data_IF_961005318876
#
_entry.id   IF_961005318876
#
_cell.length_a   1.000
_cell.length_b   1.000
_cell.length_c   1.000
_cell.angle_alpha   90.00
_cell.angle_beta   90.00
_cell.angle_gamma   90.00
#
_symmetry.space_group_name_H-M   'P 1'
#
loop_
_entity.id
_entity.type
_entity.pdbx_description
1 polymer ?
#
# COMPACT_ATOMS: atom_id res chain seq x y z
N UNK A 1 18.37 -14.41 -1.50
CA UNK A 1 17.52 -13.25 -1.87
C UNK A 1 16.37 -13.12 -0.81
N UNK A 2 15.69 -12.01 -0.91
CA UNK A 2 14.71 -11.83 0.48
C UNK A 2 13.85 -12.91 0.67
N UNK A 3 13.08 -13.08 -0.90
CA UNK A 3 12.60 -14.79 -0.96
C UNK A 3 12.96 -15.84 0.02
N UNK A 4 14.36 -16.25 -0.50
CA UNK A 4 15.04 -17.26 0.44
C UNK A 4 15.09 -16.68 1.92
N UNK A 5 15.48 -15.70 2.22
CA UNK A 5 15.62 -15.74 4.21
C UNK A 5 13.86 -15.33 4.69
N UNK A 6 12.87 -15.05 3.63
CA UNK A 6 11.44 -15.82 4.00
C UNK A 6 11.23 -16.73 4.58
N UNK A 7 11.78 -17.48 3.52
CA UNK A 7 11.41 -19.18 3.31
C UNK A 7 12.20 -19.88 4.72
N UNK A 8 13.39 -19.00 4.86
CA UNK A 8 14.42 -19.93 5.90
C UNK A 8 13.95 -19.58 7.09
N UNK A 9 13.60 -18.54 7.33
CA UNK A 9 12.79 -17.70 8.62
C UNK A 9 11.47 -18.71 9.12
N UNK A 10 10.91 -18.93 7.81
CA UNK A 10 9.80 -19.80 8.17
C UNK A 10 9.64 -21.17 8.82
N UNK A 11 11.14 -21.57 8.15
CA UNK A 11 10.78 -22.96 8.35
C UNK A 11 11.80 -23.31 9.56
N UNK A 12 11.91 -22.01 10.51
CA UNK A 12 12.77 -22.05 11.86
C UNK A 12 11.83 -22.00 12.76
N UNK A 13 11.00 -21.36 13.08
CA UNK A 13 9.95 -20.87 14.15
C UNK A 13 8.83 -21.13 14.06
N UNK A 14 7.70 -21.89 13.07
CA UNK A 14 6.58 -21.43 13.87
C UNK A 14 6.18 -20.08 13.66
N UNK A 15 6.52 -19.42 13.52
CA UNK A 15 6.43 -17.88 13.26
C UNK A 15 5.47 -17.62 12.60
N UNK A 16 4.34 -16.64 13.03
CA UNK A 16 3.29 -15.99 11.79
C UNK A 16 3.97 -15.63 10.70
N UNK A 17 3.36 -16.15 9.70
CA UNK A 17 4.15 -15.96 8.02
C UNK A 17 3.40 -14.23 7.94
N UNK A 18 2.70 -13.60 8.54
CA UNK A 18 1.73 -12.26 8.93
C UNK A 18 3.03 -11.25 9.03
N UNK A 19 4.00 -11.09 8.75
CA UNK A 19 4.98 -9.97 9.08
C UNK A 19 5.48 -9.25 7.99
N UNK A 20 5.09 -7.56 7.77
CA UNK A 20 5.21 -7.16 6.98
C UNK A 20 6.55 -7.26 6.37
N UNK A 21 7.06 -7.22 5.20
CA UNK A 21 8.58 -7.37 4.88
C UNK A 21 8.91 -5.78 3.96
N UNK A 22 9.65 -4.99 4.29
CA UNK A 22 9.79 -4.10 3.67
C UNK A 22 11.67 -4.19 2.90
N UNK A 23 11.44 -3.81 1.66
CA UNK A 23 12.65 -3.61 1.04
C UNK A 23 12.85 -2.43 0.11
N UNK A 24 13.96 -1.73 0.59
CA UNK A 24 14.72 -0.60 0.15
C UNK A 24 15.35 -0.37 -1.00
N UNK A 25 15.43 -0.08 -2.03
CA UNK A 25 16.10 -0.24 -3.22
C UNK A 25 16.54 1.61 -4.15
N UNK A 26 17.71 1.76 -3.53
CA UNK A 26 17.58 3.52 -3.92
C UNK A 26 18.13 3.53 -5.23
N UNK A 27 19.01 2.67 -5.94
CA UNK A 27 19.40 2.64 -7.01
C UNK A 27 18.27 2.07 -8.18
N UNK A 28 17.44 1.41 -7.81
CA UNK A 28 16.30 1.07 -8.48
C UNK A 28 14.93 2.14 -8.24
N UNK A 29 15.34 3.07 -7.12
CA UNK A 29 14.05 4.22 -6.95
C UNK A 29 12.40 3.58 -6.11
N UNK A 30 13.00 2.57 -5.85
CA UNK A 30 11.99 1.07 -5.27
C UNK A 30 12.01 0.67 -3.89
N UNK A 31 10.53 0.43 -3.67
CA UNK A 31 10.28 -0.05 -1.85
C UNK A 31 9.19 -1.14 -2.15
N UNK A 32 9.81 -1.97 -2.00
CA UNK A 32 9.02 -3.26 -2.08
C UNK A 32 7.93 -3.65 -0.94
N UNK A 33 7.17 -3.69 -0.08
CA UNK A 33 6.37 -3.79 0.90
C UNK A 33 5.78 -4.94 0.74
N UNK A 34 5.70 -6.51 1.37
CA UNK A 34 4.94 -7.57 0.94
C UNK A 34 4.48 -8.40 2.63
N UNK A 35 3.77 -9.24 2.63
CA UNK A 35 3.11 -9.57 3.67
C UNK A 35 2.06 -10.80 2.85
N UNK A 36 2.21 -11.87 3.77
CA UNK A 36 0.93 -13.28 3.46
C UNK A 36 0.02 -13.04 4.62
N UNK A 37 -0.86 -13.04 4.37
CA UNK A 37 -2.42 -12.86 4.94
C UNK A 37 -2.89 -14.22 5.46
N UNK A 38 -3.54 -14.40 6.43
CA UNK A 38 -4.17 -16.06 6.94
C UNK A 38 -5.90 -15.57 6.32
N UNK A 39 -6.16 -15.56 5.39
CA UNK A 39 -7.26 -15.13 4.44
C UNK A 39 -7.50 -15.21 3.40
N UNK A 40 -8.50 -16.00 2.71
CA UNK A 40 -8.95 -16.27 1.41
C UNK A 40 -8.23 -14.89 0.21
N UNK A 41 -7.99 -14.94 -0.61
CA UNK A 41 -7.67 -13.82 -1.87
C UNK A 41 -8.79 -13.18 -2.69
N UNK A 42 -10.05 -13.80 -2.37
CA UNK A 42 -10.98 -13.02 -2.52
C UNK A 42 -11.57 -11.78 -1.43
N UNK A 43 -11.13 -11.93 -0.62
CA UNK A 43 -11.32 -11.39 1.05
C UNK A 43 -10.69 -10.49 0.78
N UNK A 44 -9.00 -10.64 0.82
CA UNK A 44 -7.98 -9.47 0.95
C UNK A 44 -8.42 -8.85 -0.20
N UNK A 45 -8.30 -8.89 -1.48
CA UNK A 45 -8.76 -8.89 -2.70
C UNK A 45 -10.09 -7.38 -2.40
N UNK A 46 -10.68 -7.63 -1.90
CA UNK A 46 -12.05 -7.06 -1.36
C UNK A 46 -11.46 -5.93 -0.16
N UNK A 47 -10.74 -6.27 0.95
CA UNK A 47 -9.79 -5.30 1.63
C UNK A 47 -9.08 -4.11 1.35
N UNK A 48 -9.01 -4.59 0.04
CA UNK A 48 -7.69 -3.77 -0.61
C UNK A 48 -8.55 -2.55 -1.95
N UNK A 49 -9.57 -2.72 -2.31
CA UNK A 49 -10.68 -2.42 -3.46
C UNK A 49 -12.00 -1.86 -3.29
N UNK A 50 -12.45 -2.20 -1.90
CA UNK A 50 -13.64 -1.49 -0.99
C UNK A 50 -13.26 -0.50 -0.39
N UNK A 51 -13.91 0.73 -0.60
CA UNK A 51 -13.43 2.09 0.16
C UNK A 51 -13.85 1.56 1.98
N UNK A 52 -15.02 0.87 2.25
CA UNK A 52 -15.46 0.52 3.42
C UNK A 52 -14.47 0.10 4.26
N UNK A 53 -13.89 -0.99 3.59
CA UNK A 53 -12.89 -1.74 4.02
C UNK A 53 -11.49 -1.27 4.45
N UNK A 54 -11.24 -0.20 3.06
CA UNK A 54 -10.10 0.47 3.37
C UNK A 54 -10.14 1.06 4.48
N UNK A 55 -11.45 2.13 4.51
CA UNK A 55 -11.21 2.92 5.99
C UNK A 55 -11.56 2.41 6.99
N UNK A 56 -11.72 1.20 7.38
CA UNK A 56 -11.28 0.27 8.37
C UNK A 56 -9.68 0.60 8.80
N UNK A 57 -9.15 -0.11 7.59
CA UNK A 57 -7.53 -0.38 8.14
C UNK A 57 -6.80 0.75 7.79
N UNK A 58 -6.45 1.33 6.44
CA UNK A 58 -5.90 2.11 5.70
C UNK A 58 -5.29 3.03 6.78
N UNK A 59 -4.31 3.34 7.67
CA UNK A 59 -3.79 4.45 8.09
C UNK A 59 -3.42 3.76 9.33
N UNK A 60 -2.16 4.14 9.59
CA UNK A 60 -1.86 3.81 11.09
C UNK A 60 -2.21 4.92 12.08
N UNK A 61 -2.85 4.11 13.19
CA UNK A 61 -3.51 4.31 14.05
C UNK A 61 -2.91 5.26 15.10
N UNK A 62 -3.09 6.30 15.65
CA UNK A 62 -4.73 6.92 15.71
C UNK A 62 -5.04 7.44 14.12
N UNK A 63 -4.61 7.24 13.40
CA UNK A 63 -4.99 7.72 11.72
C UNK A 63 -5.95 7.17 11.34
N UNK A 64 -6.83 7.93 10.73
CA UNK A 64 -7.65 6.87 9.78
C UNK A 64 -7.68 7.19 8.37
N UNK A 65 -8.28 6.28 7.31
CA UNK A 65 -9.00 6.90 6.12
C UNK A 65 -10.03 7.04 6.03
N UNK A 66 -10.45 7.95 5.57
CA UNK A 66 -11.70 8.54 5.24
C UNK A 66 -12.04 8.64 3.53
N UNK A 67 -12.50 8.01 2.84
CA UNK A 67 -12.63 7.44 1.47
C UNK A 67 -13.89 8.83 0.95
N UNK A 68 -13.89 10.10 0.21
CA UNK A 68 -14.32 11.35 -0.44
C UNK A 68 -15.32 10.18 -1.55
N UNK A 69 -13.99 9.40 -2.59
CA UNK A 69 -14.57 9.66 -3.99
C UNK A 69 -14.02 7.95 -4.12
N UNK A 70 -14.57 7.13 -4.91
CA UNK A 70 -13.71 5.58 -5.04
C UNK A 70 -14.13 5.50 -6.09
N UNK A 71 -13.56 5.31 -7.23
CA UNK A 71 -14.36 4.36 -8.81
C UNK A 71 -12.96 3.32 -8.94
N UNK A 72 -13.15 2.02 -8.47
CA UNK A 72 -11.68 1.25 -8.80
C UNK A 72 -12.27 0.76 -10.56
N UNK A 73 -12.05 1.53 -11.28
CA UNK A 73 -12.29 0.66 -12.59
C UNK A 73 -10.47 1.43 -13.51
N UNK A 74 -10.16 0.92 -14.18
CA UNK A 74 -9.10 1.65 -15.44
C UNK A 74 -9.75 3.07 -15.57
N UNK A 75 -8.62 4.23 -15.58
CA UNK A 75 -8.94 5.54 -15.55
C UNK A 75 -9.43 6.01 -14.33
N UNK A 76 -9.94 5.52 -13.05
CA UNK A 76 -10.76 5.88 -12.35
C UNK A 76 -9.92 6.13 -10.88
N UNK A 77 -10.11 6.52 -9.82
CA UNK A 77 -9.20 6.96 -9.42
C UNK A 77 -9.83 6.98 -7.41
N UNK A 78 -8.91 6.76 -6.57
CA UNK A 78 -9.35 6.85 -5.09
C UNK A 78 -8.94 8.11 -4.28
N UNK A 79 -10.21 8.93 -4.14
CA UNK A 79 -9.62 10.48 -3.11
C UNK A 79 -9.93 9.81 -1.20
N UNK A 80 -9.37 9.89 -0.68
CA UNK A 80 -9.24 10.07 0.67
C UNK A 80 -8.80 10.82 0.84
N UNK A 81 -9.39 11.36 2.72
CA UNK A 81 -8.49 12.08 3.93
C UNK A 81 -7.61 10.84 4.74
N UNK A 82 -6.57 10.75 5.02
CA UNK A 82 -6.25 11.02 6.23
C UNK A 82 -6.19 11.51 6.85
N UNK A 83 -7.16 11.27 8.16
CA UNK A 83 -7.71 11.90 9.49
C UNK A 83 -6.85 11.54 11.05
N UNK A 84 -5.85 12.49 11.35
CA UNK A 84 -5.52 12.16 12.52
C UNK A 84 -6.58 12.69 13.96
N UNK A 85 -6.13 12.23 14.98
CA UNK A 85 -6.97 12.55 15.97
C UNK A 85 -7.53 13.74 16.61
N UNK A 86 -6.89 14.82 15.69
CA UNK A 86 -6.86 15.99 16.31
C UNK A 86 -8.21 16.73 15.08
N UNK A 87 -8.61 15.70 14.40
CA UNK A 87 -9.70 16.39 12.93
C UNK A 87 -8.31 16.53 11.76
N UNK A 88 -7.08 16.73 11.83
CA UNK A 88 -6.60 17.36 10.98
C UNK A 88 -6.52 16.18 9.48
N UNK A 89 -6.57 16.83 8.67
CA UNK A 89 -6.53 16.05 7.15
C UNK A 89 -5.70 16.12 6.21
N UNK A 90 -5.28 14.86 5.82
CA UNK A 90 -4.04 14.76 4.89
C UNK A 90 -4.54 13.99 3.62
N UNK A 91 -4.45 14.97 2.10
CA UNK A 91 -5.28 14.19 0.78
C UNK A 91 -4.55 13.49 0.74
N UNK A 92 -4.93 12.09 0.02
CA UNK A 92 -4.36 11.03 -1.04
C UNK A 92 -4.41 11.02 -1.83
N UNK A 93 -4.53 10.82 -3.31
CA UNK A 93 -5.33 10.24 -4.83
C UNK A 93 -4.42 9.37 -5.17
N UNK A 94 -5.04 7.95 -5.47
CA UNK A 94 -4.71 6.77 -6.37
C UNK A 94 -5.11 6.82 -7.09
N UNK A 95 -4.71 6.62 -8.36
CA UNK A 95 -5.29 6.66 -9.85
C UNK A 95 -5.14 5.40 -10.11
N UNK A 96 -5.97 4.17 -11.14
CA UNK A 96 -5.82 2.85 -11.39
C UNK A 96 -6.11 3.06 -12.34
N UNK A 97 -4.55 2.30 -12.83
CA UNK A 97 -4.10 2.63 -14.70
C UNK A 97 -4.61 0.79 -14.99
N UNK A 98 -4.55 0.19 -14.51
CA UNK A 98 -4.79 -1.16 -14.95
C UNK A 98 -5.20 -2.02 -13.90
N UNK A 99 -6.46 -2.58 -14.00
CA UNK A 99 -6.84 -4.40 -12.85
C UNK A 99 -6.87 -5.19 -14.19
N UNK A 100 -6.72 -6.16 -13.20
CA UNK A 100 -6.87 -7.31 -13.61
C UNK A 100 -6.97 -8.74 -12.36
N UNK A 101 -8.72 -8.60 -12.65
CA UNK A 101 -9.56 -8.75 -11.03
C UNK A 101 -8.77 -10.54 -10.53
N UNK A 102 -8.64 -10.22 -9.04
CA UNK A 102 -8.06 -11.39 -8.29
C UNK A 102 -6.34 -11.20 -8.27
N UNK A 103 -5.81 -10.68 -9.53
CA UNK A 103 -4.18 -11.14 -9.79
C UNK A 103 -3.48 -9.34 -9.58
N UNK A 104 -3.77 -8.49 -9.88
CA UNK A 104 -2.91 -7.15 -9.74
C UNK A 104 -3.56 -5.82 -10.20
N UNK A 105 -3.07 -4.73 -9.84
CA UNK A 105 -3.73 -3.60 -10.30
C UNK A 105 -2.60 -2.99 -10.04
N UNK A 106 -1.96 -1.88 -11.24
CA UNK A 106 -1.20 -0.65 -11.25
C UNK A 106 -1.64 0.72 -10.96
N UNK A 107 -1.11 1.44 -10.60
CA UNK A 107 -1.56 2.91 -9.57
C UNK A 107 -0.43 3.69 -10.67
N UNK A 108 -1.12 5.37 -9.72
CA UNK A 108 -0.02 6.25 -9.70
C UNK A 108 -0.57 6.61 -8.67
N UNK A 109 0.24 6.88 -7.51
CA UNK A 109 -0.11 7.74 -6.01
C UNK A 109 0.46 9.40 -5.83
N UNK A 110 -0.46 9.95 -5.11
CA UNK A 110 0.09 11.28 -5.38
C UNK A 110 -0.63 12.11 -3.98
N UNK A 111 -0.03 12.94 -3.39
CA UNK A 111 -0.61 13.66 -2.43
C UNK A 111 -1.17 14.89 -3.11
N UNK A 112 -2.85 15.68 -2.74
CA UNK A 112 -3.59 16.24 -3.39
C UNK A 112 -3.87 16.90 -2.10
N UNK A 113 -5.19 17.83 -2.84
CA UNK A 113 -5.49 18.60 -1.80
C UNK A 113 -7.54 17.96 -2.02
N UNK A 114 -8.64 18.55 -0.98
CA UNK A 114 -9.41 17.88 -1.27
C UNK A 114 -10.29 17.89 -2.12
N UNK A 115 -9.84 18.55 -3.43
CA UNK A 115 -11.10 18.36 -4.40
C UNK A 115 -9.80 17.24 -5.41
N UNK A 116 -8.66 16.42 -5.37
CA UNK A 116 -8.13 15.76 -5.91
C UNK A 116 -6.97 16.41 -6.52
N UNK A 117 -6.80 17.54 -6.38
CA UNK A 117 -5.52 18.49 -7.08
C UNK A 117 -4.09 18.04 -6.10
N UNK A 118 -3.26 17.39 -7.90
CA UNK A 118 -1.77 17.33 -7.12
C UNK A 118 -0.96 17.97 -6.60
N UNK A 119 -0.94 17.94 -5.71
CA UNK A 119 0.62 18.69 -5.11
C UNK A 119 2.16 18.43 -5.78
N UNK A 120 2.39 19.71 -6.49
CA UNK A 120 3.33 19.37 -7.43
C UNK A 120 4.71 19.55 -6.55
N UNK A 121 4.40 19.58 -5.39
CA UNK A 121 5.87 19.65 -4.42
C UNK A 121 6.17 18.52 -3.71
N UNK A 122 5.59 17.47 -3.78
CA UNK A 122 5.35 16.51 -3.48
C UNK A 122 5.37 14.91 -4.05
N UNK A 123 6.05 14.19 -4.09
CA UNK A 123 6.54 12.93 -5.06
C UNK A 123 5.18 11.87 -5.61
N UNK A 124 5.27 12.17 -6.89
CA UNK A 124 4.53 11.23 -7.32
C UNK A 124 4.83 9.80 -7.50
N UNK A 125 4.42 8.61 -7.35
CA UNK A 125 4.89 7.39 -7.26
C UNK A 125 4.07 6.37 -8.35
N UNK A 126 4.79 5.76 -9.19
CA UNK A 126 4.15 4.32 -9.82
C UNK A 126 4.25 3.23 -8.74
N UNK A 127 3.01 2.26 -8.75
CA UNK A 127 2.97 1.19 -8.34
C UNK A 127 2.37 0.02 -8.47
N UNK A 128 2.34 -1.04 -8.39
CA UNK A 128 2.09 -2.62 -8.29
C UNK A 128 1.60 -3.00 -7.32
N UNK A 129 0.17 -3.12 -7.06
CA UNK A 129 -0.59 -4.14 -5.88
C UNK A 129 -0.45 -5.93 -6.59
N UNK A 130 0.00 -6.92 -6.27
CA UNK A 130 -0.27 -8.12 -6.73
C UNK A 130 -0.40 -9.06 -5.34
N UNK A 131 -1.39 -9.63 -5.99
CA UNK A 131 -1.77 -10.85 -4.93
C UNK A 131 -1.96 -12.27 -5.27
N UNK A 132 -1.49 -12.90 -4.41
CA UNK A 132 -1.22 -14.62 -5.07
C UNK A 132 -1.87 -15.53 -4.24
N UNK A 133 -2.56 -16.43 -4.26
CA UNK A 133 -3.23 -17.34 -3.45
C UNK A 133 -2.22 -18.53 -2.78
N UNK A 134 -1.93 -18.49 -1.72
CA UNK A 134 -1.03 -19.19 -0.89
C UNK A 134 -1.34 -20.77 -0.30
N UNK A 135 -0.78 -21.42 0.81
CA UNK A 135 -1.24 -22.83 1.00
C UNK A 135 -1.90 -22.36 2.25
N UNK A 136 -1.41 -20.67 3.21
CA UNK A 136 -2.01 -20.39 4.22
C UNK A 136 -3.08 -19.42 3.65
N UNK A 137 -2.94 -18.93 2.77
CA UNK A 137 -3.98 -17.41 2.67
C UNK A 137 -3.87 -16.88 1.48
N UNK A 138 -3.14 -15.27 1.74
CA UNK A 138 -2.61 -14.55 0.64
C UNK A 138 -1.79 -14.39 0.26
N UNK A 139 -0.81 -14.20 -0.49
CA UNK A 139 0.39 -13.06 -0.30
C UNK A 139 0.48 -12.25 -1.32
N UNK A 140 0.18 -11.26 -0.55
CA UNK A 140 0.29 -9.45 -1.35
C UNK A 140 1.92 -8.67 -1.31
N UNK A 141 2.26 -8.34 -2.48
CA UNK A 141 3.36 -7.26 -2.81
C UNK A 141 2.95 -6.21 -3.47
N UNK A 142 3.51 -5.38 -3.21
CA UNK A 142 3.28 -3.52 -3.13
C UNK A 142 4.52 -2.73 -3.29
N UNK A 143 4.61 -2.96 -4.96
CA UNK A 143 6.04 -2.44 -5.16
C UNK A 143 5.37 -1.17 -5.91
N UNK A 144 6.37 0.25 -5.04
CA UNK A 144 6.63 1.35 -5.85
C UNK A 144 7.53 1.96 -5.78
N UNK A 145 7.51 2.73 -7.02
CA UNK A 145 8.99 3.15 -8.11
C UNK A 145 8.68 4.95 -8.03
N UNK A 146 9.70 5.50 -7.35
CA UNK A 146 9.62 6.83 -7.71
C UNK A 146 10.32 7.67 -8.70
N UNK A 147 9.89 8.90 -9.25
CA UNK A 147 11.06 9.60 -9.80
C UNK A 147 12.38 9.68 -9.79
N UNK A 148 12.92 9.72 -9.05
CA UNK A 148 14.36 10.32 -8.26
C UNK A 148 14.82 9.62 -7.33
N UNK A 149 16.08 9.12 -7.12
CA UNK A 149 16.33 9.00 -5.84
C UNK A 149 15.97 10.00 -4.69
N UNK A 150 15.93 11.05 -4.58
CA UNK A 150 15.37 11.91 -3.83
C UNK A 150 14.00 11.95 -3.18
N UNK A 151 13.01 11.71 -4.05
CA UNK A 151 11.90 11.28 -4.02
C UNK A 151 11.58 10.06 -3.08
N UNK A 152 12.08 9.00 -3.30
CA UNK A 152 12.42 8.13 -2.69
C UNK A 152 12.81 8.59 -0.75
N UNK A 153 14.41 8.88 -0.84
CA UNK A 153 14.57 9.61 0.04
C UNK A 153 13.76 10.55 0.82
N UNK A 154 12.70 11.33 0.21
CA UNK A 154 11.86 11.90 1.40
C UNK A 154 10.48 11.43 1.54
N UNK A 155 10.00 10.46 1.07
CA UNK A 155 9.20 9.48 1.31
C UNK A 155 9.88 8.20 2.51
N UNK A 156 10.91 8.15 2.51
CA UNK A 156 10.91 7.40 3.67
C UNK A 156 12.22 8.19 5.09
N UNK A 157 11.98 9.39 4.92
CA UNK A 157 12.44 10.27 5.92
C UNK A 157 10.73 10.58 6.37
N UNK A 158 9.55 10.69 5.72
CA UNK A 158 8.48 11.18 5.89
C UNK A 158 7.95 9.14 7.12
N UNK A 159 8.85 8.51 7.06
CA UNK A 159 8.12 7.37 7.67
C UNK A 159 7.31 6.86 7.26
N UNK A 160 7.47 6.49 5.51
CA UNK A 160 6.25 5.54 4.81
C UNK A 160 6.57 4.24 5.30
N UNK A 161 7.84 3.35 5.77
CA UNK A 161 8.01 2.12 5.77
C UNK A 161 7.38 1.76 7.26
N UNK A 162 7.42 2.73 8.56
CA UNK A 162 6.91 2.54 9.77
C UNK A 162 5.27 2.73 9.12
N UNK A 163 4.94 3.34 8.86
CA UNK A 163 3.26 3.70 8.82
C UNK A 163 2.68 2.41 8.05
N UNK A 164 3.14 2.17 6.85
CA UNK A 164 2.42 1.25 5.98
C UNK A 164 2.76 -0.38 6.93
N UNK A 165 3.95 -0.54 7.61
CA UNK A 165 3.33 -1.77 8.69
C UNK A 165 2.78 -1.54 9.44
N UNK A 166 2.50 -0.57 9.96
CA UNK A 166 1.29 -0.42 10.99
C UNK A 166 -0.16 -0.53 10.64
N UNK A 167 -0.25 -0.28 9.15
CA UNK A 167 -1.89 -0.20 8.51
C UNK A 167 -1.44 -1.73 8.11
N UNK A 168 -0.72 -2.57 7.86
CA UNK A 168 -0.36 -3.94 7.90
C UNK A 168 -1.07 -4.89 8.51
N UNK A 169 -0.72 -4.29 10.22
CA UNK A 169 -0.68 -4.94 11.16
C UNK A 169 -2.16 -4.97 11.99
N UNK A 170 -3.08 -4.16 11.18
CA UNK A 170 -4.19 -3.48 11.96
C UNK A 170 -5.19 -4.70 11.02
#
# INVERSE_FOLDING_TARGET
SIRQRIIHYESQKNMSTNKTQIAKDFKEKSILVSREFNAPLANVWRAYTEPELLDQWWGPAPWRAETKTMNFTPGGYWLYAMVGPEGQKHWGRMNYITISHHKNFTIEDAFCDENGTVNPELPVSKGQMSFRATANGTYVEFNMVYPTEEALQKIVEMGFAEGITMCLDQ
#
